data_IF_426624948979
#
_entry.id   IF_426624948979
#
_cell.length_a   1.000
_cell.length_b   1.000
_cell.length_c   1.000
_cell.angle_alpha   90.00
_cell.angle_beta   90.00
_cell.angle_gamma   90.00
#
_symmetry.space_group_name_H-M   'P 1'
#
loop_
_entity.id
_entity.type
_entity.pdbx_description
1 polymer ?
#
# COMPACT_ATOMS: atom_id res chain seq x y z
N UNK A 1 -22.00 55.42 55.38
CA UNK A 1 -22.59 54.48 54.17
C UNK A 1 -22.55 55.36 53.17
N UNK A 2 -23.12 56.59 53.33
CA UNK A 2 -24.48 56.87 51.93
C UNK A 2 -23.07 57.30 51.10
N UNK A 3 -22.07 57.96 51.37
CA UNK A 3 -20.98 58.52 49.99
C UNK A 3 -20.41 57.69 49.36
N UNK A 4 -20.67 56.56 49.68
CA UNK A 4 -20.16 55.05 49.21
C UNK A 4 -20.97 54.95 47.96
N UNK A 5 -22.00 54.87 48.37
CA UNK A 5 -23.44 54.46 47.20
C UNK A 5 -23.62 55.25 45.97
N UNK A 6 -23.39 56.86 46.34
CA UNK A 6 -23.16 57.83 45.48
C UNK A 6 -22.14 57.61 44.63
N UNK A 7 -21.20 57.49 44.74
CA UNK A 7 -19.99 57.44 44.40
C UNK A 7 -19.80 56.14 43.30
N UNK A 8 -20.34 55.23 43.53
CA UNK A 8 -20.71 54.13 42.90
C UNK A 8 -21.61 54.07 41.79
N UNK A 9 -23.10 54.85 41.95
CA UNK A 9 -24.17 55.01 41.02
C UNK A 9 -23.17 55.93 39.58
N UNK A 10 -22.63 57.01 40.41
CA UNK A 10 -21.64 57.99 39.04
C UNK A 10 -20.45 57.06 38.02
N UNK A 11 -19.80 56.23 39.37
CA UNK A 11 -18.90 55.27 38.13
C UNK A 11 -19.85 54.69 37.25
N UNK A 12 -20.69 53.83 38.03
CA UNK A 12 -21.44 53.18 36.96
C UNK A 12 -22.17 53.74 35.81
N UNK A 13 -23.07 54.96 35.83
CA UNK A 13 -23.32 55.98 34.70
C UNK A 13 -22.24 56.15 34.03
N UNK A 14 -20.67 56.10 33.94
CA UNK A 14 -19.81 57.13 33.18
C UNK A 14 -19.67 55.91 32.65
N UNK A 15 -19.10 54.55 33.35
CA UNK A 15 -18.45 53.16 32.86
C UNK A 15 -19.93 52.55 31.69
N UNK A 16 -21.11 53.02 31.44
CA UNK A 16 -22.08 52.64 30.79
C UNK A 16 -22.20 53.64 29.45
N UNK A 17 -22.11 55.02 29.80
CA UNK A 17 -21.65 55.55 28.73
C UNK A 17 -20.83 55.37 27.87
N UNK A 18 -19.54 55.28 28.44
CA UNK A 18 -18.14 54.58 27.85
C UNK A 18 -18.42 53.52 26.93
N UNK A 19 -19.06 52.25 27.66
CA UNK A 19 -19.32 51.18 26.73
C UNK A 19 -20.15 50.74 25.85
N UNK A 20 -20.72 51.96 26.31
CA UNK A 20 -22.29 52.06 25.48
C UNK A 20 -22.22 52.78 23.94
N UNK A 21 -21.44 54.25 23.95
CA UNK A 21 -20.79 54.54 23.23
C UNK A 21 -19.26 54.10 21.88
N UNK A 22 -18.51 53.22 22.78
CA UNK A 22 -17.87 52.16 22.20
C UNK A 22 -18.61 51.71 20.90
N UNK A 23 -19.64 50.49 21.65
CA UNK A 23 -20.31 49.48 21.75
C UNK A 23 -20.83 50.36 19.92
N UNK A 24 -21.59 51.42 20.33
CA UNK A 24 -22.35 52.04 19.30
C UNK A 24 -21.30 52.44 17.77
N UNK A 25 -20.65 52.98 18.26
CA UNK A 25 -19.21 52.99 17.20
C UNK A 25 -18.69 51.77 16.37
N UNK A 26 -18.59 50.80 17.01
CA UNK A 26 -18.46 49.17 16.68
C UNK A 26 -19.50 48.73 15.88
N UNK A 27 -20.69 48.98 16.33
CA UNK A 27 -21.85 48.85 15.48
C UNK A 27 -22.10 49.31 13.75
N UNK A 28 -21.91 51.32 14.39
CA UNK A 28 -21.65 51.61 12.55
C UNK A 28 -20.65 51.41 12.18
N UNK A 29 -19.12 50.97 12.13
CA UNK A 29 -18.38 49.86 11.69
C UNK A 29 -18.85 49.27 10.82
N UNK A 30 -19.37 48.17 12.24
CA UNK A 30 -19.57 46.77 11.49
C UNK A 30 -21.22 46.65 10.29
N UNK A 31 -21.33 47.83 10.24
CA UNK A 31 -22.51 48.30 9.49
C UNK A 31 -22.15 47.72 7.61
N UNK A 32 -20.75 49.29 7.50
CA UNK A 32 -20.09 48.48 6.32
C UNK A 32 -19.69 47.17 6.04
N UNK A 33 -19.37 46.04 6.39
CA UNK A 33 -18.91 44.79 6.65
C UNK A 33 -20.31 44.07 6.21
N UNK A 34 -21.22 44.00 7.33
CA UNK A 34 -22.15 43.36 7.79
C UNK A 34 -23.71 44.26 8.07
N UNK A 35 -24.60 43.96 7.05
CA UNK A 35 -25.77 44.89 8.07
C UNK A 35 -26.61 44.57 8.88
N UNK A 36 -26.62 42.95 9.35
CA UNK A 36 -26.97 42.49 10.51
C UNK A 36 -26.23 42.55 11.97
N UNK A 37 -25.22 42.08 11.25
CA UNK A 37 -23.68 42.47 12.53
C UNK A 37 -23.84 44.09 13.12
N UNK A 38 -23.65 45.16 12.41
CA UNK A 38 -23.80 46.04 12.60
C UNK A 38 -24.91 46.58 13.32
N UNK A 39 -26.07 46.13 12.69
CA UNK A 39 -27.56 46.18 13.23
C UNK A 39 -27.64 45.48 15.01
N UNK A 40 -27.10 44.42 15.45
CA UNK A 40 -27.21 43.78 16.47
C UNK A 40 -26.13 44.55 17.28
N UNK A 41 -25.08 44.89 17.50
CA UNK A 41 -24.31 45.84 18.08
C UNK A 41 -25.05 47.37 18.24
N UNK A 42 -25.57 47.88 17.66
CA UNK A 42 -26.19 49.19 17.69
C UNK A 42 -27.56 48.83 18.43
N UNK A 43 -28.15 48.09 18.62
CA UNK A 43 -29.45 47.70 19.32
C UNK A 43 -28.64 47.08 20.71
N UNK A 44 -27.68 46.45 20.80
CA UNK A 44 -26.69 46.31 22.12
C UNK A 44 -26.50 47.19 23.03
N UNK A 45 -26.11 48.83 22.16
CA UNK A 45 -25.76 49.78 22.79
C UNK A 45 -26.70 50.43 22.95
N UNK A 46 -27.85 50.48 22.52
CA UNK A 46 -29.20 51.24 23.16
C UNK A 46 -29.58 50.65 24.28
N UNK A 47 -29.24 49.40 24.23
CA UNK A 47 -30.00 48.88 26.61
C UNK A 47 -28.82 49.53 27.48
N UNK A 48 -27.24 49.63 26.73
CA UNK A 48 -26.34 49.77 27.64
C UNK A 48 -26.57 51.24 28.05
N UNK A 49 -26.62 52.27 26.83
CA UNK A 49 -26.64 53.93 27.08
C UNK A 49 -27.91 54.48 28.00
N UNK A 50 -27.65 55.09 29.09
CA UNK A 50 -28.72 55.82 30.03
C UNK A 50 -29.96 56.67 29.73
N UNK A 51 -29.11 57.44 28.37
CA UNK A 51 -30.59 58.16 27.92
C UNK A 51 -31.62 57.33 27.21
N UNK A 52 -31.17 56.47 26.77
CA UNK A 52 -32.20 55.43 25.83
C UNK A 52 -32.74 54.66 26.97
N UNK A 53 -32.48 54.09 28.04
CA UNK A 53 -33.05 53.35 29.24
C UNK A 53 -34.28 53.96 29.64
N UNK A 54 -33.69 55.66 30.04
CA UNK A 54 -34.35 56.30 30.70
C UNK A 54 -36.15 56.93 29.86
N UNK A 55 -35.71 56.74 28.14
CA UNK A 55 -36.67 57.17 27.46
C UNK A 55 -37.66 55.82 27.52
N UNK A 56 -37.13 54.86 27.42
CA UNK A 56 -37.75 53.31 26.97
C UNK A 56 -38.76 53.05 28.40
N UNK A 57 -37.99 53.56 29.67
CA UNK A 57 -39.21 53.13 30.62
C UNK A 57 -40.31 54.31 30.78
N UNK A 58 -39.99 55.34 30.65
CA UNK A 58 -41.05 56.61 30.22
C UNK A 58 -41.90 56.41 29.40
N UNK A 59 -41.97 55.94 27.84
CA UNK A 59 -42.48 55.21 27.33
C UNK A 59 -43.47 54.07 27.26
N UNK A 60 -43.02 52.76 27.88
CA UNK A 60 -43.28 51.58 28.15
C UNK A 60 -44.01 51.39 28.94
N UNK A 61 -43.79 51.60 30.05
CA UNK A 61 -43.82 52.40 31.93
C UNK A 61 -43.75 50.71 31.95
N UNK A 62 -42.34 50.15 31.53
CA UNK A 62 -41.76 48.99 31.77
C UNK A 62 -40.51 49.37 32.52
N UNK A 63 -39.87 48.12 33.54
CA UNK A 63 -38.24 48.65 34.08
C UNK A 63 -37.64 47.31 33.49
N UNK A 64 -36.57 47.25 32.45
CA UNK A 64 -36.01 46.19 32.04
C UNK A 64 -34.77 45.70 33.58
N UNK A 65 -35.30 44.78 34.19
CA UNK A 65 -34.45 44.03 35.00
C UNK A 65 -32.78 43.95 34.55
N UNK A 66 -31.83 44.49 35.32
CA UNK A 66 -30.65 44.24 35.07
C UNK A 66 -30.18 43.16 34.47
N UNK A 67 -30.74 41.78 34.69
CA UNK A 67 -30.48 40.49 34.65
C UNK A 67 -30.80 40.15 33.01
N UNK A 68 -32.09 40.33 32.69
CA UNK A 68 -32.60 40.08 31.45
C UNK A 68 -32.00 41.13 30.13
N UNK A 69 -31.60 42.29 30.70
CA UNK A 69 -30.95 43.58 29.57
C UNK A 69 -29.45 42.71 29.53
N UNK A 70 -28.32 42.57 30.79
CA UNK A 70 -27.31 41.54 30.43
C UNK A 70 -27.25 40.29 29.49
N UNK A 71 -28.39 39.41 29.50
CA UNK A 71 -28.21 38.46 28.62
C UNK A 71 -29.23 38.90 27.73
N UNK A 72 -30.15 40.14 27.33
CA UNK A 72 -29.94 40.38 26.04
C UNK A 72 -28.94 40.64 25.08
N UNK A 73 -27.94 41.49 25.91
CA UNK A 73 -26.58 42.04 25.11
C UNK A 73 -26.29 40.88 24.74
N UNK A 74 -25.53 40.17 25.54
CA UNK A 74 -24.95 39.16 25.03
C UNK A 74 -25.24 38.09 24.35
N UNK A 75 -26.64 38.24 24.31
CA UNK A 75 -27.58 37.25 23.00
C UNK A 75 -27.18 38.08 21.56
N UNK A 76 -27.44 39.32 21.58
CA UNK A 76 -27.14 40.30 20.65
C UNK A 76 -25.17 40.20 19.97
N UNK A 77 -24.52 40.14 20.98
CA UNK A 77 -22.91 40.21 20.69
C UNK A 77 -22.82 39.21 19.88
N UNK A 78 -23.20 37.90 20.35
CA UNK A 78 -23.32 36.37 19.70
C UNK A 78 -24.24 36.39 18.41
N UNK A 79 -25.45 36.75 18.08
CA UNK A 79 -26.00 37.09 16.97
C UNK A 79 -24.91 38.09 16.04
N UNK A 80 -24.87 39.44 16.40
CA UNK A 80 -23.71 40.39 15.46
C UNK A 80 -22.37 39.05 15.57
N UNK A 81 -21.77 38.84 16.08
CA UNK A 81 -20.80 37.92 15.64
C UNK A 81 -21.29 36.49 14.58
N UNK A 82 -22.16 36.02 14.65
CA UNK A 82 -22.47 35.06 13.68
C UNK A 82 -23.05 35.68 12.29
N UNK A 83 -23.46 36.86 12.90
CA UNK A 83 -23.71 37.60 10.78
C UNK A 83 -22.92 37.86 10.65
N UNK A 84 -21.80 38.90 11.16
CA UNK A 84 -20.42 39.33 10.62
C UNK A 84 -19.47 38.42 10.16
N UNK A 85 -19.43 37.47 10.54
CA UNK A 85 -18.76 35.71 10.04
C UNK A 85 -18.90 35.45 8.80
N UNK A 86 -20.74 35.24 8.88
CA UNK A 86 -20.76 35.10 7.45
C UNK A 86 -21.02 34.99 6.79
N UNK A 87 -21.32 37.01 6.08
CA UNK A 87 -20.86 37.95 5.86
C UNK A 87 -19.42 37.98 5.35
N UNK A 88 -18.75 37.86 5.76
CA UNK A 88 -17.15 37.94 5.55
C UNK A 88 -16.73 36.47 4.91
N UNK A 89 -17.34 35.07 5.00
CA UNK A 89 -17.61 33.96 4.20
C UNK A 89 -17.68 34.09 3.22
N UNK A 90 -18.92 34.56 3.08
CA UNK A 90 -19.85 35.05 1.46
C UNK A 90 -18.97 35.80 0.89
N UNK A 91 -18.39 36.93 1.42
CA UNK A 91 -17.32 38.10 0.02
C UNK A 91 -16.26 37.11 -0.11
N UNK A 92 -16.00 36.27 0.30
CA UNK A 92 -14.61 35.26 0.42
C UNK A 92 -14.59 34.94 -0.49
N UNK A 93 -15.98 33.96 -0.32
CA UNK A 93 -16.20 32.71 -1.35
C UNK A 93 -17.11 33.83 -3.06
N UNK A 94 -17.41 34.83 -3.05
CA UNK A 94 -17.53 35.53 -3.87
C UNK A 94 -16.26 35.83 -5.01
N UNK A 95 -15.27 36.12 -4.11
CA UNK A 95 -14.04 37.01 -4.45
C UNK A 95 -13.45 35.91 -5.22
N UNK A 96 -13.52 34.63 -4.54
CA UNK A 96 -13.30 33.39 -5.03
C UNK A 96 -13.46 33.05 -6.26
N UNK A 97 -14.72 32.52 -6.26
CA UNK A 97 -15.55 32.68 -7.65
C UNK A 97 -15.50 33.79 -8.56
N UNK A 98 -14.98 35.25 -8.34
CA UNK A 98 -15.24 36.13 -9.65
C UNK A 98 -13.41 35.74 -10.07
N UNK A 99 -12.57 35.10 -9.25
CA UNK A 99 -11.09 35.18 -9.64
C UNK A 99 -11.33 33.55 -10.01
N UNK A 100 -11.88 33.11 -10.15
CA UNK A 100 -12.26 31.46 -10.91
C UNK A 100 -12.78 31.81 -12.07
N UNK A 101 -13.75 32.94 -12.28
CA UNK A 101 -14.02 33.29 -13.44
C UNK A 101 -13.33 33.89 -14.31
N UNK A 102 -12.70 34.46 -14.16
CA UNK A 102 -11.74 35.93 -14.58
C UNK A 102 -10.42 34.85 -15.26
N UNK A 103 -10.37 33.95 -14.51
CA UNK A 103 -9.17 33.19 -15.45
C UNK A 103 -9.62 32.03 -16.57
N UNK A 104 -11.24 32.19 -16.08
CA UNK A 104 -12.02 30.88 -17.31
C UNK A 104 -12.00 32.30 -18.10
N UNK A 105 -12.30 33.17 -18.24
CA UNK A 105 -12.21 34.36 -19.17
C UNK A 105 -11.19 34.80 -19.92
N UNK A 106 -9.88 34.45 -19.38
CA UNK A 106 -8.65 34.58 -19.91
C UNK A 106 -8.35 33.15 -21.06
N UNK A 107 -8.51 32.41 -20.08
CA UNK A 107 -8.13 30.96 -20.88
C UNK A 107 -9.71 30.57 -22.33
N UNK A 108 -10.84 31.46 -22.18
CA UNK A 108 -11.79 31.37 -23.30
C UNK A 108 -11.24 32.11 -24.53
N UNK A 109 -10.22 33.22 -24.27
CA UNK A 109 -9.73 34.24 -25.21
C UNK A 109 -8.51 33.22 -25.97
N UNK A 110 -7.64 32.74 -25.23
CA UNK A 110 -6.62 31.87 -25.80
C UNK A 110 -6.82 30.70 -26.09
N UNK A 111 -8.20 30.24 -25.66
CA UNK A 111 -8.61 28.93 -25.96
C UNK A 111 -7.75 27.99 -27.42
N UNK A 112 -8.37 28.97 -28.73
CA UNK A 112 -7.73 28.20 -30.32
C UNK A 112 -6.59 28.76 -30.34
N UNK A 113 -5.53 29.03 -29.43
CA UNK A 113 -3.83 28.98 -29.39
C UNK A 113 -3.58 27.70 -28.98
N UNK A 114 -4.20 27.64 -27.58
CA UNK A 114 -3.74 26.46 -26.62
C UNK A 114 -4.46 25.08 -27.32
N UNK A 115 -5.56 24.99 -27.94
CA UNK A 115 -6.26 23.57 -28.70
C UNK A 115 -5.01 23.53 -29.91
N UNK A 116 -4.90 24.25 -30.63
CA UNK A 116 -3.42 24.48 -31.73
C UNK A 116 -1.97 23.82 -31.45
N UNK A 117 -1.88 24.15 -30.16
CA UNK A 117 -0.56 23.77 -29.37
C UNK A 117 -0.57 22.79 -29.26
N UNK A 118 -1.83 22.10 -28.56
CA UNK A 118 -1.78 20.89 -28.22
C UNK A 118 -2.14 20.09 -29.23
N UNK A 119 -2.29 20.02 -30.23
CA UNK A 119 -3.35 19.39 -31.68
C UNK A 119 -1.70 19.25 -32.44
N UNK A 120 -0.80 20.36 -32.31
CA UNK A 120 0.50 20.47 -32.76
C UNK A 120 1.19 19.06 -32.12
N UNK A 121 1.47 19.00 -31.19
CA UNK A 121 1.97 18.20 -30.07
C UNK A 121 1.38 16.76 -30.12
N UNK A 122 0.45 16.45 -30.50
CA UNK A 122 -0.32 15.32 -30.66
C UNK A 122 0.36 15.49 -31.94
N UNK A 123 0.50 15.84 -33.12
CA UNK A 123 0.84 15.63 -34.46
C UNK A 123 2.36 15.25 -34.60
N UNK A 124 3.00 16.07 -33.98
CA UNK A 124 4.39 15.22 -33.66
C UNK A 124 4.89 14.46 -32.76
N UNK A 125 4.08 13.79 -32.75
CA UNK A 125 3.75 12.26 -31.18
C UNK A 125 4.11 12.71 -30.12
N UNK A 126 4.61 14.02 -29.78
CA UNK A 126 4.83 14.48 -28.34
C UNK A 126 3.71 14.35 -27.12
N UNK A 127 3.29 13.21 -27.30
CA UNK A 127 1.35 13.10 -26.08
C UNK A 127 2.05 13.46 -25.07
N UNK A 128 3.44 13.33 -24.36
CA UNK A 128 3.47 14.44 -22.99
C UNK A 128 3.34 14.96 -23.08
N UNK A 129 3.87 16.13 -23.82
CA UNK A 129 3.66 17.47 -23.86
C UNK A 129 2.26 17.98 -24.03
N UNK A 130 1.76 17.42 -24.90
CA UNK A 130 -0.19 17.63 -24.96
C UNK A 130 -0.66 17.40 -23.75
N UNK A 131 -0.14 16.28 -23.00
CA UNK A 131 -0.96 15.52 -22.12
C UNK A 131 -0.64 16.82 -20.42
N UNK A 132 0.70 17.50 -20.67
CA UNK A 132 1.00 17.95 -19.67
C UNK A 132 0.18 19.51 -19.85
N UNK A 133 0.40 20.19 -21.16
CA UNK A 133 -0.17 21.27 -21.66
C UNK A 133 -1.66 21.63 -21.35
N UNK A 134 -3.01 20.40 -22.06
CA UNK A 134 -3.86 20.12 -21.41
C UNK A 134 -4.12 20.11 -20.27
N UNK A 135 -3.85 19.09 -19.42
CA UNK A 135 -3.93 18.91 -17.55
C UNK A 135 -3.72 20.16 -16.99
N UNK A 136 -3.11 21.15 -17.20
CA UNK A 136 -2.77 22.72 -17.21
C UNK A 136 -3.80 23.75 -16.61
N UNK A 137 -5.20 22.94 -17.84
CA UNK A 137 -6.40 24.15 -18.41
C UNK A 137 -6.98 22.90 -17.65
N UNK A 138 -7.64 21.79 -17.03
CA UNK A 138 -8.62 21.14 -16.01
C UNK A 138 -9.44 22.24 -15.30
N UNK A 139 -8.77 23.06 -14.68
CA UNK A 139 -9.15 24.38 -13.89
C UNK A 139 -10.87 24.93 -14.60
N UNK A 140 -10.48 24.71 -16.35
CA UNK A 140 -11.75 25.75 -16.82
C UNK A 140 -12.89 24.27 -17.86
N UNK A 141 -12.43 22.83 -17.05
CA UNK A 141 -13.09 21.99 -17.49
C UNK A 141 -13.74 21.88 -19.12
N UNK A 142 -12.67 22.04 -19.49
CA UNK A 142 -13.71 22.66 -21.22
C UNK A 142 -13.38 21.13 -22.12
N UNK A 143 -14.45 20.79 -22.57
CA UNK A 143 -14.56 19.40 -23.24
C UNK A 143 -13.89 19.34 -24.41
N UNK A 144 -13.20 19.92 -24.90
CA UNK A 144 -11.84 20.17 -26.25
C UNK A 144 -10.73 19.78 -25.45
N UNK A 145 -10.24 20.41 -24.53
CA UNK A 145 -9.14 20.14 -23.75
C UNK A 145 -9.42 18.77 -23.33
N UNK A 146 -10.29 18.17 -22.46
CA UNK A 146 -10.51 17.07 -21.80
C UNK A 146 -10.42 15.85 -22.74
N UNK A 147 -11.00 16.38 -23.76
CA UNK A 147 -10.61 15.00 -25.39
C UNK A 147 -9.73 15.04 -25.64
N UNK A 148 -8.66 15.93 -25.90
CA UNK A 148 -7.44 16.35 -26.51
C UNK A 148 -6.55 15.57 -25.56
N UNK A 149 -6.54 15.54 -24.07
CA UNK A 149 -5.97 14.86 -22.43
C UNK A 149 -5.61 13.48 -22.86
N UNK A 150 -7.46 12.81 -22.49
CA UNK A 150 -7.58 11.68 -22.81
C UNK A 150 -7.13 10.78 -24.24
N UNK A 151 -7.17 11.52 -24.96
CA UNK A 151 -6.32 11.08 -26.51
C UNK A 151 -4.90 10.84 -26.37
N UNK A 152 -4.07 12.13 -25.79
CA UNK A 152 -2.86 12.38 -25.55
C UNK A 152 -2.60 10.81 -24.75
N UNK A 153 -3.34 11.12 -23.48
CA UNK A 153 -3.05 9.86 -22.26
C UNK A 153 -2.99 8.48 -23.07
N UNK A 154 -3.98 8.07 -23.77
CA UNK A 154 -4.57 6.68 -24.19
C UNK A 154 -2.90 6.28 -25.26
N UNK A 155 -2.73 7.17 -26.06
CA UNK A 155 -1.16 7.31 -26.92
C UNK A 155 0.15 6.93 -26.08
N UNK A 156 0.23 8.03 -24.69
CA UNK A 156 1.01 7.37 -24.02
C UNK A 156 1.32 6.44 -23.19
N UNK A 157 0.09 5.50 -22.56
CA UNK A 157 0.03 4.53 -22.17
C UNK A 157 -0.07 3.23 -23.38
N UNK A 158 -0.59 3.55 -24.89
CA UNK A 158 0.01 2.45 -25.78
C UNK A 158 1.54 2.48 -26.01
N UNK A 159 2.22 3.76 -26.44
CA UNK A 159 3.66 3.71 -25.93
C UNK A 159 4.39 3.29 -24.97
N UNK A 160 3.67 3.63 -23.53
CA UNK A 160 4.55 2.86 -22.51
C UNK A 160 4.15 1.40 -22.59
N UNK A 161 3.18 0.65 -22.69
CA UNK A 161 2.66 -0.76 -23.11
C UNK A 161 3.79 -1.28 -23.88
N UNK A 162 3.75 -0.92 -25.22
CA UNK A 162 4.52 -1.13 -26.00
C UNK A 162 6.38 -1.59 -25.79
N UNK A 163 6.75 -0.29 -24.93
CA UNK A 163 8.35 -0.56 -24.62
C UNK A 163 7.96 -1.49 -23.30
N UNK A 164 7.31 -1.53 -22.53
CA UNK A 164 6.88 -2.78 -21.41
C UNK A 164 7.29 -3.87 -22.05
N UNK A 165 6.03 -4.41 -23.12
CA UNK A 165 6.16 -5.52 -23.90
C UNK A 165 7.77 -5.80 -24.46
N UNK A 166 8.72 -4.65 -25.34
CA UNK A 166 9.83 -5.03 -26.00
C UNK A 166 10.89 -5.27 -24.76
N UNK A 167 11.01 -4.29 -23.70
CA UNK A 167 11.94 -4.58 -22.39
C UNK A 167 11.61 -6.00 -21.68
N UNK A 168 10.30 -7.00 -21.95
CA UNK A 168 9.96 -8.29 -21.68
C UNK A 168 10.88 -9.33 -22.62
N UNK A 169 10.49 -8.74 -23.73
CA UNK A 169 11.02 -9.80 -24.35
C UNK A 169 12.57 -9.57 -24.42
N UNK A 170 13.11 -8.50 -24.51
CA UNK A 170 14.50 -8.06 -24.56
C UNK A 170 15.16 -9.19 -23.39
N UNK A 171 14.59 -9.04 -22.18
CA UNK A 171 14.92 -9.90 -21.04
C UNK A 171 14.63 -11.71 -21.32
N UNK A 172 13.71 -11.90 -22.00
CA UNK A 172 13.48 -13.25 -22.11
C UNK A 172 14.04 -14.14 -23.38
N UNK A 173 14.95 -13.39 -23.98
CA UNK A 173 16.41 -13.34 -24.47
C UNK A 173 17.66 -13.79 -24.09
N UNK A 174 17.89 -13.01 -22.94
CA UNK A 174 18.95 -13.07 -22.07
C UNK A 174 19.09 -14.21 -21.11
N UNK A 175 17.43 -14.50 -20.64
CA UNK A 175 17.16 -15.86 -19.51
C UNK A 175 17.48 -16.87 -20.29
N UNK A 176 18.51 -17.65 -19.95
CA UNK A 176 18.59 -19.34 -20.48
C UNK A 176 17.32 -20.01 -20.18
N UNK A 177 16.66 -20.73 -21.24
CA UNK A 177 15.45 -21.83 -21.40
C UNK A 177 15.59 -22.72 -20.07
N UNK A 178 15.89 -22.91 -19.24
CA UNK A 178 16.14 -23.53 -18.23
C UNK A 178 15.52 -23.03 -16.73
N UNK A 179 15.71 -21.73 -17.15
CA UNK A 179 15.54 -20.76 -15.81
C UNK A 179 13.95 -21.25 -16.05
N UNK A 180 13.01 -21.88 -15.58
CA UNK A 180 11.59 -21.95 -15.85
C UNK A 180 10.66 -20.90 -15.18
N UNK A 181 11.47 -20.72 -13.87
CA UNK A 181 10.54 -19.72 -13.20
C UNK A 181 10.57 -18.21 -13.79
N UNK A 182 11.36 -18.14 -13.79
CA UNK A 182 12.08 -16.59 -14.52
C UNK A 182 11.24 -16.34 -15.77
N UNK A 183 11.20 -17.19 -16.64
CA UNK A 183 11.34 -17.10 -17.87
C UNK A 183 9.53 -17.40 -17.15
N UNK A 184 8.77 -17.99 -16.92
CA UNK A 184 7.28 -18.30 -16.59
C UNK A 184 7.04 -16.85 -16.29
N UNK A 185 7.58 -16.06 -15.40
CA UNK A 185 6.94 -15.20 -14.44
C UNK A 185 7.22 -13.98 -15.84
N UNK A 186 8.19 -14.21 -16.84
CA UNK A 186 8.05 -13.14 -17.82
C UNK A 186 6.54 -13.32 -18.54
N UNK A 187 6.21 -14.31 -19.08
CA UNK A 187 5.30 -14.73 -19.60
C UNK A 187 3.70 -14.35 -18.92
N UNK A 188 4.01 -14.45 -17.83
CA UNK A 188 2.84 -14.34 -16.89
C UNK A 188 2.19 -12.96 -17.00
N UNK A 189 3.38 -11.92 -16.71
CA UNK A 189 3.50 -10.30 -17.37
C UNK A 189 3.18 -10.28 -18.73
N UNK A 190 3.98 -10.79 -19.79
CA UNK A 190 3.12 -10.27 -21.19
C UNK A 190 2.02 -10.66 -21.10
N UNK A 191 0.96 -11.69 -20.86
CA UNK A 191 -0.18 -12.22 -20.68
C UNK A 191 -1.32 -10.59 -20.08
N UNK A 192 -0.74 -10.17 -19.39
CA UNK A 192 -1.35 -9.00 -18.45
C UNK A 192 -1.38 -7.82 -19.46
N UNK A 193 -0.01 -7.87 -20.66
CA UNK A 193 -0.35 -6.19 -21.23
C UNK A 193 -0.53 -7.00 -22.62
N UNK A 194 -1.08 -8.16 -23.09
CA UNK A 194 -1.53 -8.68 -24.13
C UNK A 194 -2.36 -10.29 -23.76
N UNK A 195 -3.32 -10.29 -23.15
CA UNK A 195 -4.50 -11.56 -23.13
C UNK A 195 -4.68 -12.13 -23.93
N UNK A 196 -4.94 -11.78 -25.35
CA UNK A 196 -5.52 -12.81 -26.36
C UNK A 196 -4.03 -13.16 -27.23
N UNK A 197 -2.58 -13.04 -26.76
CA UNK A 197 -1.72 -13.65 -27.63
C UNK A 197 -1.70 -15.18 -27.20
N UNK A 198 -1.62 -16.42 -27.97
CA UNK A 198 -1.75 -17.52 -27.92
C UNK A 198 -0.66 -18.21 -27.70
N UNK A 199 0.50 -17.39 -27.96
CA UNK A 199 1.92 -17.94 -28.13
C UNK A 199 2.19 -17.61 -26.56
N UNK A 200 2.16 -16.50 -26.21
CA UNK A 200 2.37 -16.53 -24.66
C UNK A 200 1.55 -17.35 -23.58
N UNK A 201 0.25 -17.81 -24.13
CA UNK A 201 -0.58 -18.63 -23.11
C UNK A 201 0.22 -20.29 -23.49
N UNK A 202 0.73 -20.53 -24.34
CA UNK A 202 1.47 -21.65 -24.68
C UNK A 202 2.57 -21.95 -24.14
N UNK A 203 3.43 -20.79 -24.13
CA UNK A 203 5.22 -20.66 -23.78
C UNK A 203 4.41 -20.36 -21.84
N UNK A 204 3.16 -19.88 -20.94
CA UNK A 204 2.95 -19.88 -19.69
C UNK A 204 3.04 -21.55 -19.41
N UNK A 205 1.92 -21.99 -20.43
CA UNK A 205 1.92 -23.84 -19.83
C UNK A 205 2.94 -24.39 -19.94
N UNK A 206 3.91 -24.25 -21.07
CA UNK A 206 5.33 -24.91 -21.46
C UNK A 206 5.92 -25.18 -19.81
N UNK A 207 6.28 -24.01 -19.45
CA UNK A 207 7.03 -23.61 -18.34
C UNK A 207 6.55 -24.32 -16.74
N UNK A 208 4.96 -23.98 -16.83
CA UNK A 208 4.33 -24.33 -15.60
C UNK A 208 4.56 -25.90 -15.58
N UNK A 209 4.27 -26.19 -17.18
CA UNK A 209 5.03 -27.76 -16.88
C UNK A 209 6.34 -28.40 -16.69
N UNK A 210 6.91 -27.62 -17.39
CA UNK A 210 8.73 -27.85 -16.40
C UNK A 210 8.73 -27.79 -15.20
N UNK A 211 8.27 -26.78 -14.82
CA UNK A 211 8.58 -26.71 -13.16
C UNK A 211 7.70 -28.04 -12.01
N UNK A 212 6.97 -28.39 -12.46
CA UNK A 212 6.07 -29.02 -11.94
C UNK A 212 6.17 -30.57 -12.62
N UNK A 213 7.02 -31.17 -13.65
CA UNK A 213 8.41 -32.14 -13.98
C UNK A 213 9.48 -31.74 -13.18
N UNK A 214 10.07 -30.84 -12.91
CA UNK A 214 11.07 -31.03 -12.12
C UNK A 214 10.63 -31.18 -10.44
N UNK A 215 9.91 -30.53 -10.18
CA UNK A 215 9.00 -30.71 -9.08
C UNK A 215 9.09 -32.43 -8.80
N UNK A 216 8.45 -33.02 -9.31
CA UNK A 216 8.01 -34.40 -9.42
C UNK A 216 9.56 -35.10 -9.65
N UNK A 217 10.26 -34.83 -10.31
CA UNK A 217 11.49 -35.87 -10.42
C UNK A 217 12.45 -35.45 -8.96
N UNK A 218 12.15 -34.31 -8.52
CA UNK A 218 12.65 -34.02 -7.05
C UNK A 218 12.11 -34.93 -5.92
N UNK A 219 10.50 -35.05 -6.03
CA UNK A 219 10.23 -35.89 -5.29
C UNK A 219 10.81 -37.35 -5.06
N UNK A 220 10.96 -37.38 -6.59
CA UNK A 220 11.18 -39.06 -6.77
C UNK A 220 12.28 -39.54 -6.51
N UNK A 221 13.58 -38.71 -6.57
CA UNK A 221 15.00 -38.46 -6.49
C UNK A 221 15.17 -38.65 -4.70
N UNK A 222 13.98 -37.97 -3.85
CA UNK A 222 14.48 -37.64 -2.48
C UNK A 222 13.54 -38.84 -1.97
N UNK A 223 12.38 -39.67 -2.43
CA UNK A 223 11.65 -40.42 -1.79
C UNK A 223 12.49 -41.98 -2.25
N UNK A 224 13.33 -42.10 -3.28
CA UNK A 224 14.55 -43.03 -3.64
C UNK A 224 15.55 -43.30 -2.36
N UNK A 225 16.39 -41.79 -1.91
CA UNK A 225 17.30 -41.35 -1.48
C UNK A 225 16.42 -42.34 0.02
N UNK A 226 15.47 -41.63 0.52
CA UNK A 226 15.02 -42.34 1.44
C UNK A 226 14.59 -43.71 1.71
N UNK A 227 14.39 -44.19 0.63
CA UNK A 227 14.03 -45.71 0.29
C UNK A 227 15.36 -46.59 0.31
N UNK A 228 16.80 -45.92 -0.15
CA UNK A 228 17.95 -46.33 -0.03
C UNK A 228 18.40 -46.52 1.63
N UNK A 229 18.54 -45.18 2.13
CA UNK A 229 19.04 -45.13 3.44
C UNK A 229 18.19 -45.68 4.16
N UNK A 230 17.07 -45.99 4.38
CA UNK A 230 16.17 -46.86 4.83
C UNK A 230 16.91 -48.75 5.30
N UNK A 231 17.66 -48.51 4.28
CA UNK A 231 18.72 -50.23 4.22
C UNK A 231 19.62 -50.04 5.37
N UNK A 232 20.20 -49.22 5.90
CA UNK A 232 21.41 -48.44 6.60
C UNK A 232 21.01 -48.13 8.26
N UNK A 233 21.44 -48.44 8.92
CA UNK A 233 21.50 -48.34 10.25
C UNK A 233 22.10 -46.68 10.31
N UNK A 234 21.28 -45.63 11.16
CA UNK A 234 21.71 -44.50 11.32
C UNK A 234 22.18 -44.20 12.42
N UNK A 235 23.04 -45.44 13.20
CA UNK A 235 23.75 -45.11 13.76
C UNK A 235 25.14 -45.43 13.85
N UNK A 236 25.73 -46.25 13.21
CA UNK A 236 26.89 -47.14 12.27
C UNK A 236 26.78 -46.87 10.71
N UNK A 237 25.83 -46.90 9.99
CA UNK A 237 25.83 -47.00 8.49
C UNK A 237 25.87 -48.13 8.31
N UNK A 238 25.80 -49.23 9.31
CA UNK A 238 25.29 -50.64 8.63
C UNK A 238 24.34 -51.49 7.82
N UNK A 239 24.66 -51.91 7.14
CA UNK A 239 23.60 -52.31 5.85
C UNK A 239 23.23 -53.68 6.72
N UNK A 240 21.15 -53.10 6.69
CA UNK A 240 21.04 -54.58 8.06
C UNK A 240 20.71 -55.92 7.47
N UNK A 241 20.68 -55.74 5.85
CA UNK A 241 20.89 -56.99 5.79
C UNK A 241 21.58 -57.76 6.03
N UNK A 242 22.71 -57.19 5.37
CA UNK A 242 24.17 -57.59 5.51
C UNK A 242 24.89 -58.24 6.68
N UNK A 243 24.56 -57.11 7.50
CA UNK A 243 25.07 -57.46 9.24
C UNK A 243 24.37 -58.61 9.51
N UNK A 244 22.89 -59.07 9.39
CA UNK A 244 22.08 -60.24 9.68
C UNK A 244 22.99 -61.40 8.79
N UNK A 245 23.24 -61.28 7.88
CA UNK A 245 24.15 -62.54 7.30
C UNK A 245 25.81 -62.68 7.99
N UNK A 246 26.35 -61.93 8.19
CA UNK A 246 27.74 -61.84 8.57
C UNK A 246 27.62 -62.23 9.78
N UNK A 247 26.72 -61.87 10.60
CA UNK A 247 26.33 -62.04 11.73
C UNK A 247 26.16 -63.56 12.02
N UNK A 248 25.13 -63.95 11.21
CA UNK A 248 24.68 -65.98 10.83
C UNK A 248 25.90 -66.75 10.64
N UNK A 249 27.01 -66.03 9.86
CA UNK A 249 27.72 -66.82 9.23
C UNK A 249 28.90 -66.61 10.62
N UNK A 250 29.35 -65.70 11.24
CA UNK A 250 30.72 -66.03 11.89
C UNK A 250 30.22 -67.03 13.02
N UNK A 251 31.38 -67.28 14.01
CA UNK A 251 31.51 -68.21 14.19
C UNK A 251 30.99 -67.95 16.11
N UNK A 252 31.26 -66.19 16.10
CA UNK A 252 31.08 -65.78 17.55
C UNK A 252 29.99 -64.20 16.89
N UNK A 253 29.04 -64.55 16.76
CA UNK A 253 28.11 -63.34 16.24
C UNK A 253 28.27 -62.62 17.12
N UNK A 254 27.95 -62.69 18.01
CA UNK A 254 28.26 -61.66 19.08
C UNK A 254 29.64 -60.77 19.35
N UNK A 255 30.96 -61.05 19.08
CA UNK A 255 32.20 -60.13 18.34
C UNK A 255 31.75 -59.83 17.27
N UNK A 256 30.87 -59.54 16.59
CA UNK A 256 30.88 -58.79 15.21
C UNK A 256 30.74 -56.64 15.66
N UNK A 257 31.99 -56.99 15.08
CA UNK A 257 31.63 -54.98 14.78
C UNK A 257 31.63 -54.66 13.92
N UNK A 258 30.96 -53.40 13.24
CA UNK A 258 30.76 -52.67 11.88
C UNK A 258 32.30 -51.73 12.27
N UNK A 259 32.51 -51.92 10.75
CA UNK A 259 33.66 -51.05 10.06
C UNK A 259 33.30 -49.67 9.57
N UNK A 260 32.79 -50.44 8.06
CA UNK A 260 32.74 -49.49 7.07
C UNK A 260 31.24 -50.07 6.39
N UNK A 261 30.45 -49.18 5.53
CA UNK A 261 29.73 -49.41 4.52
C UNK A 261 30.15 -48.86 3.49
N UNK A 262 29.91 -48.90 2.11
CA UNK A 262 29.91 -48.30 1.59
C UNK A 262 29.07 -49.25 -0.05
N UNK A 263 28.11 -47.92 -0.72
CA UNK A 263 26.93 -48.38 -1.71
C UNK A 263 27.51 -47.76 -3.23
N UNK A 264 27.10 -48.50 -3.98
CA UNK A 264 26.95 -48.05 -5.07
C UNK A 264 25.67 -48.60 -5.77
N UNK A 265 25.04 -47.31 -5.85
CA UNK A 265 23.34 -47.21 -6.46
C UNK A 265 23.90 -47.78 -8.51
N UNK A 266 22.89 -48.56 -9.11
CA UNK A 266 23.09 -48.92 -10.41
C UNK A 266 21.75 -48.50 -10.61
N UNK A 267 20.73 -48.49 -10.30
CA UNK A 267 19.48 -47.75 -10.73
C UNK A 267 18.59 -48.76 -10.52
N UNK A 268 18.59 -49.91 -11.10
CA UNK A 268 17.69 -51.04 -10.23
C UNK A 268 18.07 -52.00 -8.78
N UNK A 269 19.28 -51.98 -8.81
CA UNK A 269 20.17 -52.47 -7.36
C UNK A 269 20.93 -51.48 -6.65
N UNK A 270 21.21 -52.11 -5.36
CA UNK A 270 22.79 -51.49 -5.33
C UNK A 270 23.98 -52.53 -5.12
N UNK A 271 24.80 -52.30 -4.80
CA UNK A 271 26.04 -52.97 -4.70
C UNK A 271 26.53 -52.37 -3.84
N UNK A 272 26.73 -53.58 -2.35
CA UNK A 272 26.91 -52.77 -0.86
C UNK A 272 28.01 -53.31 -0.30
N UNK A 273 29.08 -52.96 0.02
CA UNK A 273 30.13 -53.85 0.58
C UNK A 273 30.39 -53.17 2.28
N UNK A 274 29.91 -54.28 2.75
CA UNK A 274 30.13 -53.82 4.33
C UNK A 274 31.74 -54.59 5.11
N UNK A 275 32.44 -53.56 5.85
CA UNK A 275 33.36 -54.73 6.36
C UNK A 275 33.42 -54.26 7.68
N UNK A 276 34.19 -54.96 8.27
CA UNK A 276 33.73 -55.88 9.64
C UNK A 276 34.73 -56.44 10.43
N UNK A 277 34.61 -56.34 11.84
CA UNK A 277 35.84 -56.99 12.91
C UNK A 277 34.88 -58.37 13.70
N UNK A 278 35.89 -59.25 14.03
CA UNK A 278 35.31 -59.83 14.88
C UNK A 278 36.04 -61.76 15.15
N UNK A 279 35.72 -61.96 16.27
CA UNK A 279 36.22 -63.05 16.61
C UNK A 279 36.44 -64.04 15.77
N UNK A 280 37.87 -65.02 15.32
CA UNK A 280 38.05 -66.33 14.53
C UNK A 280 37.76 -67.37 15.49
N UNK A 281 38.05 -68.91 15.04
CA UNK A 281 37.62 -69.77 16.04
C UNK A 281 39.30 -69.86 16.86
N UNK A 282 39.98 -69.42 16.85
CA UNK A 282 40.75 -69.39 17.82
C UNK A 282 41.23 -68.35 18.75
N UNK A 283 40.02 -67.46 19.01
CA UNK A 283 39.90 -66.37 19.87
C UNK A 283 40.90 -64.75 19.34
N UNK A 284 41.18 -65.02 18.04
CA UNK A 284 41.77 -63.76 18.00
C UNK A 284 40.91 -62.72 16.63
N UNK A 285 40.81 -61.32 17.20
CA UNK A 285 40.28 -60.48 15.94
C UNK A 285 40.50 -60.25 15.05
N UNK A 286 40.28 -60.41 13.94
CA UNK A 286 39.82 -60.47 12.39
C UNK A 286 39.11 -59.58 11.81
N UNK A 287 39.44 -59.05 10.43
CA UNK A 287 39.06 -58.18 10.01
C UNK A 287 38.34 -59.11 8.22
N UNK A 288 37.16 -58.50 7.91
CA UNK A 288 36.71 -59.50 6.81
C UNK A 288 35.39 -58.15 6.13
N UNK A 289 35.09 -58.58 4.69
CA UNK A 289 34.28 -58.02 4.45
C UNK A 289 33.49 -59.15 3.68
N UNK A 290 32.41 -58.36 2.97
CA UNK A 290 31.51 -59.50 2.15
C UNK A 290 30.84 -57.82 1.53
N UNK A 291 31.18 -58.33 -0.21
CA UNK A 291 30.24 -57.33 -1.25
C UNK A 291 28.78 -58.35 -1.68
N UNK A 292 27.88 -57.36 -1.96
CA UNK A 292 26.55 -58.08 -2.27
C UNK A 292 25.84 -57.27 -3.20
N UNK A 293 25.48 -57.90 -4.10
CA UNK A 293 24.05 -57.25 -4.93
C UNK A 293 22.89 -57.04 -4.13
N UNK A 294 21.84 -55.89 -3.87
CA UNK A 294 21.34 -56.10 -3.53
C UNK A 294 19.54 -55.09 -3.81
N UNK A 295 18.94 -55.49 -3.45
CA UNK A 295 17.04 -54.74 -3.98
C UNK A 295 17.65 -53.59 -3.24
N UNK A 296 16.30 -52.47 -3.67
CA UNK A 296 16.47 -51.07 -3.18
C UNK A 296 15.43 -51.21 -2.18
N UNK A 297 15.10 -52.71 -1.14
CA UNK A 297 14.18 -52.66 -0.42
C UNK A 297 15.34 -53.42 0.26
N UNK A 298 16.59 -53.52 0.54
CA UNK A 298 17.56 -53.99 0.89
C UNK A 298 17.75 -55.98 1.36
N UNK A 299 16.82 -56.48 0.37
CA UNK A 299 17.22 -57.76 0.04
C UNK A 299 17.95 -58.05 -0.44
N UNK A 300 18.82 -58.90 -0.34
CA UNK A 300 20.54 -59.18 -0.31
C UNK A 300 19.70 -60.78 -1.60
N UNK A 301 20.63 -60.44 -2.93
CA UNK A 301 20.02 -60.78 -3.88
C UNK A 301 21.59 -61.83 -4.65
N UNK A 302 22.15 -61.54 -4.14
CA UNK A 302 23.56 -62.22 -4.76
C UNK A 302 24.93 -61.70 -4.03
N UNK A 303 25.11 -62.89 -3.46
CA UNK A 303 26.75 -62.59 -2.45
C UNK A 303 27.77 -62.41 -3.52
N UNK A 304 28.38 -61.02 -3.87
CA UNK A 304 29.19 -61.25 -5.34
C UNK A 304 31.09 -61.20 -4.76
N UNK A 305 31.22 -61.25 -3.74
CA UNK A 305 32.41 -61.44 -2.76
C UNK A 305 32.76 -61.08 -1.49
N UNK A 306 33.73 -61.72 -0.82
CA UNK A 306 33.81 -62.16 0.33
C UNK A 306 35.03 -62.80 0.95
N UNK A 307 35.04 -62.17 2.38
CA UNK A 307 36.97 -62.52 2.83
C UNK A 307 36.96 -61.89 3.78
#
# INVERSE_FOLDING_TARGET
MFIRGIALNIVYKILAWFFGVNVLLAGLLTLIQSLFGGIFFILASFLIIPPIKEFVAKKTNKNLTVKFRTISVFILFIASGYFTSQSQNEAVKKLAEKQKQEKIDLFEKDKPNIVATINTAIQEEDYQVAFDKSNQYLFASDVDINRLRAKAKKEIDKLKRKQDIENILFELKSIPEKEYIKNKGLYERLLILVPDNNQYKEKLEFYSSKIEEAKQEQIKAEARKERIESQFSPWDGSHRGLEKIIKKAMNDPSSYEHDETSYWDRGDHLVVLTKYRGKNGFGGVVRGYVKAKTSLDGVILEILDEG
#
